data_IF_234295956078
#
_entry.id   IF_234295956078
#
_cell.length_a   1.000
_cell.length_b   1.000
_cell.length_c   1.000
_cell.angle_alpha   90.00
_cell.angle_beta   90.00
_cell.angle_gamma   90.00
#
_symmetry.space_group_name_H-M   'P 1'
#
loop_
_entity.id
_entity.type
_entity.pdbx_description
1 polymer ?
#
# COMPACT_ATOMS: atom_id res chain seq x y z
N UNK A 1 116.29 -63.52 98.36
CA UNK A 1 115.95 -64.52 99.18
C UNK A 1 116.85 -65.64 99.08
N UNK A 2 118.43 -66.35 99.15
CA UNK A 2 118.39 -67.22 98.93
C UNK A 2 118.77 -67.60 100.89
N UNK A 3 119.43 -68.98 101.21
CA UNK A 3 119.62 -69.79 102.53
C UNK A 3 118.02 -70.26 103.27
N UNK A 4 118.06 -71.54 102.66
CA UNK A 4 117.06 -72.20 103.47
C UNK A 4 117.12 -73.57 103.20
N UNK A 5 118.41 -74.53 102.63
CA UNK A 5 118.42 -75.90 102.68
C UNK A 5 120.06 -76.29 102.25
N UNK A 6 120.28 -76.32 104.22
CA UNK A 6 121.41 -77.09 104.22
C UNK A 6 121.50 -78.51 103.91
N UNK A 7 122.28 -79.49 103.50
CA UNK A 7 122.09 -80.77 103.33
C UNK A 7 121.50 -81.42 104.28
N UNK A 8 120.81 -82.43 104.30
CA UNK A 8 119.94 -83.26 105.64
C UNK A 8 121.49 -83.96 106.40
N UNK A 9 121.24 -83.71 107.53
CA UNK A 9 122.20 -84.31 108.21
C UNK A 9 121.71 -86.35 108.69
N UNK A 10 122.71 -87.39 107.75
CA UNK A 10 122.48 -88.38 108.39
C UNK A 10 123.12 -89.37 109.54
N UNK A 11 123.39 -90.31 109.64
CA UNK A 11 124.12 -90.63 110.53
C UNK A 11 125.82 -90.95 110.40
N UNK A 12 126.08 -90.16 110.38
CA UNK A 12 128.00 -89.35 110.21
C UNK A 12 128.11 -88.98 109.03
N UNK A 13 127.11 -87.78 108.38
CA UNK A 13 127.54 -86.52 107.71
C UNK A 13 126.30 -86.48 106.87
N UNK A 14 126.47 -85.60 105.81
CA UNK A 14 125.58 -84.83 104.87
C UNK A 14 124.84 -86.25 104.21
N UNK A 15 123.88 -85.80 103.71
CA UNK A 15 122.92 -86.79 102.84
C UNK A 15 123.53 -86.50 101.47
N UNK A 16 124.20 -88.03 100.82
CA UNK A 16 124.73 -87.95 100.05
C UNK A 16 124.16 -87.72 98.64
N UNK A 17 122.77 -88.16 98.51
CA UNK A 17 121.91 -87.79 97.45
C UNK A 17 121.47 -86.50 97.20
N UNK A 18 121.65 -85.73 98.13
CA UNK A 18 121.19 -84.20 98.06
C UNK A 18 122.16 -83.52 97.63
N UNK A 19 123.77 -83.82 98.16
CA UNK A 19 124.90 -83.28 97.55
C UNK A 19 125.22 -83.51 96.39
N UNK A 20 124.92 -85.18 95.66
CA UNK A 20 124.92 -85.42 94.58
C UNK A 20 124.61 -84.31 93.45
N UNK A 21 123.14 -84.30 93.82
CA UNK A 21 122.01 -83.53 93.44
C UNK A 21 122.44 -82.21 93.04
N UNK A 22 122.95 -81.60 93.94
CA UNK A 22 123.36 -80.05 94.39
C UNK A 22 124.52 -79.69 93.49
N UNK A 23 125.63 -80.71 93.30
CA UNK A 23 126.76 -80.70 92.25
C UNK A 23 126.43 -80.72 90.96
N UNK A 24 125.55 -82.20 90.57
CA UNK A 24 125.04 -81.97 89.31
C UNK A 24 124.37 -80.45 88.88
N UNK A 25 123.63 -79.83 89.78
CA UNK A 25 123.00 -78.46 89.46
C UNK A 25 124.34 -77.58 89.49
N UNK A 26 124.98 -77.53 90.46
CA UNK A 26 126.44 -76.58 90.09
C UNK A 26 126.90 -76.70 88.88
N UNK A 27 127.50 -77.97 88.18
CA UNK A 27 127.98 -78.21 87.16
C UNK A 27 126.91 -78.01 85.97
N UNK A 28 125.93 -77.91 85.62
CA UNK A 28 124.90 -77.49 84.77
C UNK A 28 124.86 -75.72 85.34
N UNK A 29 124.66 -75.07 86.08
CA UNK A 29 125.21 -73.82 85.98
C UNK A 29 126.43 -73.48 85.56
N UNK A 30 127.84 -73.86 85.95
CA UNK A 30 128.98 -73.69 85.72
C UNK A 30 128.50 -73.84 83.85
N UNK A 31 128.54 -74.77 83.65
CA UNK A 31 128.40 -74.90 81.63
C UNK A 31 127.14 -74.04 81.44
N UNK A 32 126.31 -73.31 81.86
CA UNK A 32 125.52 -72.48 81.18
C UNK A 32 126.68 -70.64 81.49
N UNK A 33 126.97 -70.55 82.47
CA UNK A 33 127.69 -69.82 82.91
C UNK A 33 129.22 -69.38 81.61
N UNK A 34 129.94 -70.11 81.76
CA UNK A 34 130.78 -70.96 80.45
C UNK A 34 130.32 -70.77 78.85
N UNK A 35 129.35 -71.19 78.57
CA UNK A 35 128.27 -70.70 77.17
C UNK A 35 128.08 -69.45 76.81
N UNK A 36 127.60 -68.92 78.27
CA UNK A 36 127.14 -68.01 78.25
C UNK A 36 128.64 -66.69 77.94
N UNK A 37 129.40 -66.82 79.01
CA UNK A 37 130.86 -66.13 79.22
C UNK A 37 131.32 -66.37 77.33
N UNK A 38 131.87 -67.37 76.85
CA UNK A 38 131.62 -67.73 75.15
C UNK A 38 131.09 -67.04 74.47
N UNK A 39 129.37 -66.99 74.38
CA UNK A 39 128.38 -66.02 73.83
C UNK A 39 128.72 -64.69 73.52
N UNK A 40 129.34 -64.33 74.82
CA UNK A 40 129.56 -62.71 75.30
C UNK A 40 130.65 -62.16 74.45
N UNK A 41 132.05 -63.59 74.57
CA UNK A 41 133.23 -62.78 74.20
C UNK A 41 133.18 -63.27 72.78
N UNK A 42 132.40 -63.90 72.56
CA UNK A 42 131.83 -64.02 70.26
C UNK A 42 131.08 -62.91 69.96
N UNK A 43 129.94 -62.20 70.48
CA UNK A 43 129.28 -60.95 70.63
C UNK A 43 130.40 -59.56 70.88
N UNK A 44 131.24 -59.95 71.58
CA UNK A 44 132.52 -58.43 71.40
C UNK A 44 133.45 -58.49 70.87
N UNK A 45 133.95 -59.79 70.13
CA UNK A 45 134.83 -59.94 69.37
C UNK A 45 134.08 -59.51 67.62
N UNK A 46 132.49 -59.73 67.55
CA UNK A 46 131.95 -59.29 66.39
C UNK A 46 131.81 -57.99 66.45
N UNK A 47 131.52 -57.46 67.82
CA UNK A 47 131.44 -55.81 67.67
C UNK A 47 132.27 -54.82 67.46
N UNK A 48 133.69 -55.51 68.05
CA UNK A 48 134.97 -55.06 67.97
C UNK A 48 135.00 -54.92 66.38
N UNK A 49 135.16 -56.15 65.49
CA UNK A 49 134.81 -56.24 64.04
C UNK A 49 134.29 -55.10 63.34
N UNK A 50 133.17 -55.27 63.61
CA UNK A 50 131.91 -53.72 63.26
C UNK A 50 132.83 -52.63 63.56
N UNK A 51 133.42 -52.47 64.47
CA UNK A 51 133.53 -50.83 64.83
C UNK A 51 135.26 -50.62 64.21
N UNK A 52 135.92 -51.58 63.91
CA UNK A 52 137.00 -51.15 62.88
C UNK A 52 136.57 -51.32 61.35
N UNK A 53 135.43 -51.99 61.52
CA UNK A 53 135.34 -51.35 59.76
C UNK A 53 134.38 -49.92 59.57
N UNK A 54 133.74 -49.81 60.53
CA UNK A 54 133.13 -48.53 61.14
C UNK A 54 134.56 -47.27 60.75
N UNK A 55 135.43 -47.71 61.53
CA UNK A 55 136.47 -46.79 61.87
C UNK A 55 136.92 -46.62 60.77
N UNK A 56 137.54 -47.42 59.60
CA UNK A 56 137.83 -47.51 58.25
C UNK A 56 137.35 -46.55 57.60
N UNK A 57 135.89 -47.09 57.31
CA UNK A 57 134.86 -46.39 56.86
C UNK A 57 135.20 -44.63 56.72
N UNK A 58 135.00 -44.27 58.39
CA UNK A 58 134.88 -42.86 58.86
C UNK A 58 136.32 -42.44 58.51
N UNK A 59 137.49 -42.52 58.84
CA UNK A 59 138.78 -42.27 58.05
C UNK A 59 138.91 -42.36 56.74
N UNK A 60 138.29 -43.22 55.47
CA UNK A 60 138.54 -42.94 54.19
C UNK A 60 137.23 -42.11 53.80
N UNK A 61 136.40 -41.72 54.37
CA UNK A 61 135.49 -40.40 53.95
C UNK A 61 135.99 -39.61 54.71
N UNK A 62 137.04 -39.14 55.74
CA UNK A 62 137.24 -37.74 56.06
C UNK A 62 138.50 -37.87 55.17
N UNK A 63 139.29 -38.66 54.70
CA UNK A 63 140.45 -38.02 53.87
C UNK A 63 139.72 -38.22 52.65
N UNK A 64 138.77 -38.67 52.03
CA UNK A 64 137.92 -37.57 50.66
C UNK A 64 137.48 -36.56 51.32
N UNK A 65 136.96 -36.13 52.30
CA UNK A 65 136.34 -34.66 52.69
C UNK A 65 137.71 -34.03 52.87
N UNK A 66 138.79 -33.97 53.52
CA UNK A 66 139.93 -33.47 53.48
C UNK A 66 140.59 -33.56 52.15
N UNK A 67 140.92 -34.28 51.07
CA UNK A 67 141.19 -33.99 50.13
C UNK A 67 140.15 -32.97 49.18
N UNK A 68 139.08 -33.15 49.03
CA UNK A 68 137.83 -32.04 48.83
C UNK A 68 137.79 -30.51 49.23
N UNK A 69 138.02 -30.48 50.44
CA UNK A 69 138.37 -29.11 51.33
C UNK A 69 139.32 -28.93 50.98
N UNK A 70 140.71 -29.06 50.64
CA UNK A 70 142.16 -28.52 50.20
C UNK A 70 141.85 -27.69 49.09
N UNK A 71 142.06 -26.60 48.47
CA UNK A 71 142.37 -26.27 47.12
C UNK A 71 142.65 -27.09 46.22
N UNK A 72 142.42 -26.99 44.65
CA UNK A 72 142.73 -28.27 44.08
C UNK A 72 144.25 -28.21 43.71
N UNK A 73 145.12 -28.46 44.34
CA UNK A 73 146.92 -28.45 43.73
C UNK A 73 147.10 -29.78 42.91
N UNK A 74 146.27 -30.82 42.42
CA UNK A 74 146.25 -31.69 41.61
C UNK A 74 144.68 -31.63 40.64
N UNK A 75 145.06 -32.31 39.76
CA UNK A 75 144.18 -32.64 38.34
C UNK A 75 143.53 -33.44 38.46
N UNK A 76 143.22 -34.07 39.62
CA UNK A 76 142.80 -35.41 39.52
C UNK A 76 141.59 -35.30 40.75
N UNK A 77 141.60 -34.39 41.51
CA UNK A 77 141.14 -33.25 42.69
C UNK A 77 139.71 -32.63 41.52
N UNK A 78 140.53 -31.98 40.97
CA UNK A 78 139.84 -30.75 39.92
C UNK A 78 138.76 -31.69 39.42
N UNK A 79 139.30 -33.02 38.82
CA UNK A 79 138.04 -33.67 38.28
C UNK A 79 137.06 -34.58 38.93
N UNK A 80 137.87 -35.13 40.07
CA UNK A 80 136.32 -35.30 40.99
C UNK A 80 135.67 -34.39 41.69
N UNK A 81 135.82 -33.05 41.75
CA UNK A 81 135.00 -31.68 41.99
C UNK A 81 134.00 -31.60 40.98
N UNK A 82 134.64 -31.64 39.96
CA UNK A 82 133.79 -31.23 38.31
C UNK A 82 132.88 -32.27 38.37
N UNK A 83 133.27 -33.46 38.06
CA UNK A 83 131.90 -34.60 38.20
C UNK A 83 130.93 -34.58 39.51
N UNK A 84 131.32 -34.01 40.43
CA UNK A 84 130.43 -34.35 41.74
C UNK A 84 129.42 -32.96 41.34
N UNK A 85 130.10 -31.99 40.82
CA UNK A 85 129.61 -30.61 40.74
C UNK A 85 128.35 -30.81 39.26
N UNK A 86 128.91 -31.18 38.29
CA UNK A 86 128.26 -31.91 37.31
C UNK A 86 127.02 -33.19 37.27
N UNK A 87 127.31 -33.89 38.40
CA UNK A 87 126.16 -34.47 38.86
C UNK A 87 124.98 -33.68 39.78
N UNK A 88 125.49 -32.70 40.72
CA UNK A 88 124.34 -31.52 41.51
C UNK A 88 123.83 -31.01 40.26
N UNK A 89 124.28 -30.22 39.55
CA UNK A 89 123.99 -29.62 38.65
C UNK A 89 122.98 -30.72 37.26
N UNK A 90 122.72 -31.31 37.27
CA UNK A 90 122.48 -32.65 36.63
C UNK A 90 120.81 -33.25 37.58
N UNK A 91 121.32 -33.91 38.51
CA UNK A 91 120.06 -33.71 40.14
C UNK A 91 119.37 -32.44 39.92
N UNK A 92 119.82 -31.06 40.19
CA UNK A 92 118.98 -29.88 40.04
C UNK A 92 118.14 -29.62 38.80
N UNK A 93 118.80 -30.10 37.77
CA UNK A 93 118.03 -30.35 36.27
C UNK A 93 117.06 -30.68 36.42
N UNK A 94 117.37 -32.40 37.13
CA UNK A 94 115.92 -32.96 37.41
C UNK A 94 115.05 -32.85 37.83
N UNK A 95 114.98 -31.95 39.16
CA UNK A 95 114.02 -31.92 40.29
C UNK A 95 113.32 -30.37 39.63
N UNK A 96 113.98 -29.77 39.12
CA UNK A 96 113.39 -28.02 38.07
C UNK A 96 112.36 -28.33 36.96
N UNK A 97 112.99 -29.77 36.63
CA UNK A 97 111.90 -30.25 35.41
C UNK A 97 110.83 -31.05 36.02
N UNK A 98 110.82 -31.99 37.64
CA UNK A 98 109.77 -32.48 38.05
C UNK A 98 109.29 -31.42 38.44
N UNK A 99 109.82 -30.70 39.45
CA UNK A 99 108.50 -29.54 39.75
C UNK A 99 107.86 -28.89 38.57
N UNK A 100 109.05 -28.34 37.50
CA UNK A 100 108.08 -27.49 36.13
C UNK A 100 107.05 -28.70 35.56
N UNK A 101 106.94 -29.91 35.97
CA UNK A 101 106.14 -30.66 34.78
C UNK A 101 104.80 -30.56 35.43
N UNK A 102 105.06 -30.99 37.32
CA UNK A 102 104.26 -30.68 38.31
C UNK A 102 103.10 -29.46 38.56
N UNK A 103 104.16 -28.55 38.17
CA UNK A 103 102.87 -27.35 38.05
C UNK A 103 102.19 -26.94 36.59
N UNK A 104 102.85 -27.94 35.76
CA UNK A 104 102.16 -27.39 34.54
C UNK A 104 101.18 -28.94 34.21
N UNK A 105 101.21 -29.79 35.20
CA UNK A 105 100.18 -30.67 35.35
C UNK A 105 98.67 -30.06 36.15
N UNK A 106 99.29 -29.43 37.15
CA UNK A 106 98.20 -29.17 38.00
C UNK A 106 97.38 -27.74 37.28
N UNK A 107 98.54 -26.44 36.67
CA UNK A 107 97.58 -25.48 35.77
C UNK A 107 96.77 -25.86 34.67
N UNK A 108 97.15 -27.13 33.90
CA UNK A 108 96.45 -28.09 33.08
C UNK A 108 94.99 -28.62 33.93
N UNK A 109 94.94 -29.39 34.89
CA UNK A 109 94.21 -30.30 35.67
C UNK A 109 93.34 -29.36 35.98
N UNK A 110 93.67 -28.00 36.46
CA UNK A 110 92.59 -27.14 36.84
C UNK A 110 91.97 -26.35 35.53
N UNK A 111 92.46 -25.88 34.80
CA UNK A 111 92.35 -25.30 32.99
C UNK A 111 90.76 -26.38 32.51
N UNK A 112 91.18 -27.13 32.90
CA UNK A 112 90.58 -28.84 32.00
C UNK A 112 89.23 -29.03 33.47
N UNK A 113 89.11 -28.87 34.40
CA UNK A 113 88.30 -28.28 35.26
C UNK A 113 87.17 -27.62 35.40
N UNK A 114 87.63 -26.10 35.43
CA UNK A 114 87.26 -24.89 35.15
C UNK A 114 86.70 -25.01 33.68
N UNK A 115 87.44 -25.71 32.52
CA UNK A 115 86.48 -25.41 31.12
C UNK A 115 85.40 -26.67 31.24
N UNK A 116 85.47 -27.47 31.83
CA UNK A 116 84.31 -28.33 32.44
C UNK A 116 83.08 -28.09 32.96
N UNK A 117 83.73 -26.92 34.35
CA UNK A 117 82.37 -26.91 35.06
C UNK A 117 81.65 -25.19 33.95
N UNK A 118 82.47 -24.71 33.06
CA UNK A 118 81.94 -23.84 32.50
C UNK A 118 81.07 -24.41 31.12
N UNK A 119 81.62 -25.58 30.64
CA UNK A 119 80.70 -26.08 29.38
C UNK A 119 79.20 -26.93 30.19
N UNK A 120 79.31 -27.13 31.46
CA UNK A 120 78.10 -27.95 31.89
C UNK A 120 77.13 -26.60 32.64
N UNK A 121 77.63 -25.40 32.59
CA UNK A 121 76.59 -24.30 33.04
C UNK A 121 75.97 -23.96 32.02
N UNK A 122 76.70 -23.66 30.56
CA UNK A 122 76.04 -23.06 29.19
C UNK A 122 75.45 -24.37 28.61
N UNK A 123 75.34 -25.95 29.03
CA UNK A 123 74.18 -26.56 28.73
C UNK A 123 73.19 -26.79 29.61
N UNK A 124 73.32 -26.08 31.05
CA UNK A 124 72.31 -25.93 31.62
C UNK A 124 71.50 -24.58 31.31
N UNK A 125 72.16 -24.02 31.26
CA UNK A 125 71.33 -22.96 30.51
C UNK A 125 70.69 -22.68 29.11
N UNK A 126 71.33 -23.74 28.55
CA UNK A 126 70.70 -23.65 27.14
C UNK A 126 69.63 -24.89 27.57
N UNK A 127 69.67 -25.97 28.15
CA UNK A 127 68.16 -26.19 28.23
C UNK A 127 66.87 -25.51 28.76
N UNK A 128 67.78 -24.62 30.17
CA UNK A 128 66.73 -23.63 31.44
C UNK A 128 65.99 -22.80 29.71
N UNK A 129 67.08 -22.39 28.50
CA UNK A 129 66.64 -21.32 27.55
C UNK A 129 65.24 -22.23 27.17
N UNK A 130 65.96 -23.11 26.51
CA UNK A 130 64.83 -24.39 25.66
C UNK A 130 63.48 -24.33 26.42
N UNK A 131 63.14 -24.57 27.21
CA UNK A 131 62.10 -25.37 28.38
C UNK A 131 61.58 -23.60 28.52
N UNK A 132 61.92 -22.67 28.97
CA UNK A 132 61.23 -21.19 28.94
C UNK A 132 60.90 -21.12 27.21
N UNK A 133 61.59 -21.35 26.84
CA UNK A 133 61.23 -20.98 25.35
C UNK A 133 59.79 -21.84 24.97
N UNK A 134 59.70 -22.75 25.21
CA UNK A 134 58.49 -24.35 24.93
C UNK A 134 57.68 -23.92 26.00
N UNK A 135 57.40 -23.30 26.95
CA UNK A 135 56.76 -22.63 28.05
C UNK A 135 56.17 -21.31 27.55
N UNK A 136 56.57 -20.74 26.69
CA UNK A 136 56.60 -19.04 26.04
C UNK A 136 55.47 -19.73 24.88
N UNK A 137 56.06 -20.25 24.05
CA UNK A 137 54.97 -20.77 22.70
C UNK A 137 53.87 -21.70 23.41
N UNK A 138 53.75 -21.97 24.27
CA UNK A 138 52.60 -23.17 25.26
C UNK A 138 51.13 -22.13 25.18
N UNK A 139 52.00 -21.27 26.18
CA UNK A 139 51.49 -20.34 26.59
C UNK A 139 51.02 -18.91 25.41
N UNK A 140 51.64 -18.72 24.40
CA UNK A 140 51.32 -17.57 23.31
C UNK A 140 50.19 -18.75 22.41
N UNK A 141 50.73 -19.63 22.39
CA UNK A 141 49.52 -20.75 21.92
C UNK A 141 48.31 -20.70 22.45
N UNK A 142 48.14 -21.35 23.75
CA UNK A 142 46.86 -20.75 24.32
C UNK A 142 46.29 -19.28 24.76
N UNK A 143 46.85 -18.89 24.67
CA UNK A 143 46.66 -17.23 24.47
C UNK A 143 45.79 -16.74 22.85
N UNK A 144 46.41 -17.10 21.95
CA UNK A 144 45.77 -17.17 20.52
C UNK A 144 44.43 -18.32 19.87
N UNK A 145 44.72 -19.48 20.98
CA UNK A 145 43.56 -20.53 20.81
C UNK A 145 42.23 -19.67 21.34
N UNK A 146 42.66 -19.12 23.17
CA UNK A 146 41.52 -18.63 23.53
C UNK A 146 41.14 -17.39 22.61
N UNK A 147 41.78 -16.36 22.51
CA UNK A 147 41.40 -15.03 21.75
C UNK A 147 40.67 -15.52 20.43
N UNK A 148 41.13 -16.45 19.54
CA UNK A 148 40.11 -16.71 18.71
C UNK A 148 39.04 -17.77 19.04
N UNK A 149 39.16 -18.36 19.75
CA UNK A 149 37.74 -19.02 20.63
C UNK A 149 36.40 -17.37 21.13
N UNK A 150 37.19 -16.71 21.79
CA UNK A 150 36.48 -15.91 22.33
C UNK A 150 36.01 -14.63 20.65
N UNK A 151 37.00 -14.47 19.68
CA UNK A 151 36.31 -13.58 18.49
C UNK A 151 35.19 -14.38 17.63
N UNK A 152 35.51 -16.05 17.87
CA UNK A 152 34.57 -16.40 17.12
C UNK A 152 33.21 -16.39 18.05
N UNK A 153 32.97 -16.46 19.33
CA UNK A 153 31.80 -16.64 20.31
C UNK A 153 31.11 -15.05 19.99
N UNK A 154 31.64 -13.88 19.80
CA UNK A 154 31.64 -12.72 19.78
C UNK A 154 31.04 -12.56 18.04
N UNK A 155 31.68 -13.24 16.88
CA UNK A 155 30.88 -13.08 16.00
C UNK A 155 30.13 -13.72 16.01
N UNK A 156 29.56 -15.14 16.08
CA UNK A 156 28.49 -16.06 16.15
C UNK A 156 27.16 -15.43 16.99
N UNK A 157 27.87 -14.44 18.20
CA UNK A 157 26.53 -13.68 18.77
C UNK A 157 25.82 -12.74 17.98
N UNK A 158 26.79 -12.10 17.51
CA UNK A 158 26.76 -10.79 16.45
C UNK A 158 25.49 -11.14 15.38
N UNK A 159 25.73 -12.26 14.42
CA UNK A 159 25.56 -12.47 13.41
C UNK A 159 24.02 -13.20 14.19
N UNK A 160 23.77 -14.24 15.75
CA UNK A 160 22.45 -14.51 15.49
C UNK A 160 21.78 -13.65 16.49
N UNK A 161 22.66 -12.01 16.55
CA UNK A 161 21.49 -10.87 17.05
C UNK A 161 20.92 -10.25 15.94
N UNK A 162 21.78 -9.88 14.66
CA UNK A 162 21.64 -9.67 13.20
C UNK A 162 20.60 -10.49 12.83
N UNK A 163 20.55 -11.66 12.99
CA UNK A 163 19.41 -12.73 12.17
C UNK A 163 18.14 -12.50 12.64
N UNK A 164 18.09 -12.24 14.31
CA UNK A 164 16.84 -12.23 15.01
C UNK A 164 16.39 -10.69 14.65
N UNK A 165 16.90 -9.79 14.64
CA UNK A 165 16.53 -8.42 14.92
C UNK A 165 15.79 -8.20 13.08
N UNK A 166 16.45 -8.46 12.24
CA UNK A 166 16.32 -9.36 10.55
C UNK A 166 14.97 -9.54 10.46
N UNK A 167 15.06 -10.82 10.73
CA UNK A 167 13.31 -11.28 11.23
C UNK A 167 12.34 -10.82 11.91
N UNK A 168 12.62 -10.22 12.79
CA UNK A 168 11.91 -9.19 13.51
C UNK A 168 11.54 -8.10 12.98
N UNK A 169 12.27 -7.63 12.34
CA UNK A 169 12.01 -6.20 11.60
C UNK A 169 11.34 -6.83 10.26
N UNK A 170 11.66 -7.75 9.22
CA UNK A 170 10.55 -8.82 8.77
C UNK A 170 8.99 -8.64 8.80
N UNK A 171 9.29 -9.70 9.92
CA UNK A 171 8.00 -9.52 11.04
C UNK A 171 6.87 -8.39 11.11
N UNK A 172 7.43 -7.55 11.41
CA UNK A 172 6.92 -5.74 11.65
C UNK A 172 6.65 -5.67 10.19
N UNK A 173 7.52 -6.06 9.29
CA UNK A 173 6.86 -5.10 7.87
C UNK A 173 5.81 -6.05 7.35
N UNK A 174 5.98 -7.16 7.42
CA UNK A 174 5.00 -8.02 6.87
C UNK A 174 3.45 -7.30 8.00
N UNK A 175 3.36 -7.32 9.05
CA UNK A 175 2.31 -7.16 10.17
C UNK A 175 1.52 -5.57 9.32
N UNK A 176 2.68 -4.68 9.06
CA UNK A 176 2.46 -3.20 9.13
C UNK A 176 1.69 -3.36 7.76
N UNK A 177 2.39 -4.26 6.56
CA UNK A 177 1.96 -4.24 5.25
C UNK A 177 0.32 -5.09 5.18
N UNK A 178 -0.08 -5.92 5.74
CA UNK A 178 -1.19 -6.48 6.14
C UNK A 178 -2.30 -5.68 6.75
N UNK A 179 -2.08 -4.89 7.94
CA UNK A 179 -2.68 -4.00 8.68
C UNK A 179 -2.62 -3.11 7.79
N UNK A 180 -2.31 -2.32 6.59
CA UNK A 180 -2.45 -1.42 5.65
C UNK A 180 -3.13 -2.24 4.72
N UNK A 181 -3.19 -3.09 4.46
CA UNK A 181 -4.03 -4.07 3.15
C UNK A 181 -5.26 -3.54 3.66
N UNK A 182 -5.87 -4.06 4.89
CA UNK A 182 -6.71 -4.28 5.59
C UNK A 182 -7.65 -3.22 5.74
N UNK A 183 -6.94 -1.90 6.23
CA UNK A 183 -7.65 -0.79 6.35
C UNK A 183 -7.84 -0.25 5.30
N UNK A 184 -6.65 -0.24 3.75
CA UNK A 184 -6.94 -0.03 2.54
C UNK A 184 -8.37 -0.56 2.24
N UNK A 185 -8.49 -2.33 2.46
CA UNK A 185 -10.05 -2.57 2.24
C UNK A 185 -11.12 -1.88 2.70
N UNK A 186 -11.28 -1.49 4.10
CA UNK A 186 -11.84 -1.24 4.76
C UNK A 186 -12.88 0.20 4.64
N UNK A 187 -11.63 1.37 3.75
CA UNK A 187 -11.34 2.03 3.46
C UNK A 187 -12.18 2.15 1.95
N UNK A 188 -11.92 0.98 0.81
CA UNK A 188 -12.42 1.33 -0.18
C UNK A 188 -14.11 0.70 -0.25
N UNK A 189 -13.80 -0.21 0.73
CA UNK A 189 -15.59 -1.10 0.84
C UNK A 189 -16.29 0.30 1.44
N UNK A 190 -16.13 0.91 2.30
CA UNK A 190 -16.73 2.32 2.71
C UNK A 190 -17.19 3.51 1.83
N UNK A 191 -15.85 3.86 1.17
CA UNK A 191 -15.69 4.88 -0.17
C UNK A 191 -16.85 4.18 -1.38
N UNK A 192 -17.18 2.95 -1.54
CA UNK A 192 -17.92 2.04 -2.49
C UNK A 192 -19.14 2.16 -1.77
N UNK A 193 -19.38 2.14 -0.45
CA UNK A 193 -20.57 2.10 0.10
C UNK A 193 -21.69 3.36 0.26
N UNK A 194 -20.81 4.10 0.25
CA UNK A 194 -21.00 5.93 0.26
C UNK A 194 -21.06 6.57 -0.79
N UNK A 195 -21.00 5.92 -2.03
CA UNK A 195 -21.14 6.23 -4.16
C UNK A 195 -22.86 5.53 -3.89
N UNK A 196 -22.36 4.27 -3.59
CA UNK A 196 -23.61 3.84 -3.82
C UNK A 196 -25.30 3.75 -3.21
N UNK A 197 -24.79 4.40 -2.05
CA UNK A 197 -25.90 5.42 -0.91
C UNK A 197 -25.87 6.87 -1.87
N UNK A 198 -25.33 7.64 -2.19
CA UNK A 198 -25.33 8.40 -2.61
C UNK A 198 -25.96 8.46 -4.46
N UNK A 199 -25.69 7.25 -5.01
CA UNK A 199 -26.22 7.45 -6.28
C UNK A 199 -27.52 6.77 -6.05
N UNK A 200 -27.89 5.80 -5.22
CA UNK A 200 -29.29 5.25 -4.47
C UNK A 200 -30.50 6.50 -4.41
N UNK A 201 -29.77 7.75 -3.11
CA UNK A 201 -30.48 8.76 -3.11
C UNK A 201 -30.85 9.62 -4.37
N UNK A 202 -29.58 9.93 -5.16
CA UNK A 202 -29.76 10.57 -6.29
C UNK A 202 -30.85 9.72 -7.23
N UNK A 203 -31.06 8.97 -7.32
CA UNK A 203 -31.93 8.38 -8.41
C UNK A 203 -33.66 7.76 -7.72
N UNK A 204 -33.69 8.07 -6.37
CA UNK A 204 -34.77 8.28 -5.68
C UNK A 204 -34.72 9.24 -5.87
N UNK A 205 -34.25 10.58 -5.54
CA UNK A 205 -34.84 11.89 -6.13
C UNK A 205 -35.10 12.29 -7.37
N UNK A 206 -34.28 11.89 -8.25
CA UNK A 206 -34.70 11.70 -9.81
C UNK A 206 -36.70 11.26 -9.97
N UNK A 207 -36.39 9.96 -9.40
CA UNK A 207 -37.41 9.39 -9.57
C UNK A 207 -38.76 10.38 -8.77
N UNK A 208 -38.45 10.73 -7.64
CA UNK A 208 -39.56 11.68 -6.80
C UNK A 208 -39.43 12.95 -7.85
N UNK A 209 -38.64 13.65 -8.46
CA UNK A 209 -39.09 14.57 -8.88
C UNK A 209 -39.67 14.37 -10.46
N UNK A 210 -39.16 13.27 -10.86
CA UNK A 210 -40.21 12.64 -12.20
C UNK A 210 -41.76 12.19 -12.05
N UNK A 211 -41.69 11.72 -10.80
CA UNK A 211 -43.20 11.45 -10.44
C UNK A 211 -44.12 12.96 -9.97
N UNK A 212 -43.68 13.62 -9.03
CA UNK A 212 -43.88 15.18 -8.70
C UNK A 212 -44.49 15.65 -10.64
N UNK A 213 -43.57 15.48 -11.28
CA UNK A 213 -43.48 16.61 -12.26
C UNK A 213 -44.82 15.50 -13.26
N UNK A 214 -45.23 14.10 -13.06
CA UNK A 214 -45.76 13.66 -13.94
C UNK A 214 -47.63 13.65 -13.20
N UNK A 215 -47.57 13.92 -12.12
CA UNK A 215 -48.55 14.36 -11.05
C UNK A 215 -49.29 15.57 -11.56
N UNK A 216 -47.87 16.64 -11.58
CA UNK A 216 -48.23 18.05 -11.58
C UNK A 216 -48.83 18.64 -12.86
N UNK A 217 -48.39 17.33 -14.41
CA UNK A 217 -48.58 17.23 -15.56
C UNK A 217 -49.93 16.77 -15.74
N UNK A 218 -50.12 15.96 -14.94
CA UNK A 218 -51.65 15.28 -14.48
C UNK A 218 -52.68 15.80 -14.16
N UNK A 219 -52.35 16.97 -13.37
CA UNK A 219 -53.33 17.75 -12.72
C UNK A 219 -53.47 18.97 -13.69
N UNK A 220 -52.49 19.68 -14.64
CA UNK A 220 -52.90 20.68 -15.50
C UNK A 220 -53.49 19.87 -16.36
N UNK A 221 -53.56 18.41 -16.95
CA UNK A 221 -54.05 17.91 -17.99
C UNK A 221 -55.62 18.38 -17.89
N UNK A 222 -55.83 17.73 -16.53
CA UNK A 222 -57.31 17.70 -15.71
C UNK A 222 -57.79 18.59 -15.59
N UNK A 223 -57.17 20.05 -15.27
CA UNK A 223 -57.39 21.26 -15.57
C UNK A 223 -57.66 21.99 -16.74
N UNK A 224 -56.78 21.50 -17.75
CA UNK A 224 -56.99 21.50 -19.06
C UNK A 224 -58.13 21.43 -19.78
N UNK A 225 -58.67 19.80 -19.43
CA UNK A 225 -59.52 18.73 -19.81
C UNK A 225 -61.29 19.53 -19.35
N UNK A 226 -60.88 20.05 -17.99
CA UNK A 226 -62.39 20.50 -17.00
C UNK A 226 -62.63 21.98 -18.19
N UNK A 227 -61.56 22.97 -18.04
CA UNK A 227 -61.33 24.01 -18.95
C UNK A 227 -62.50 23.67 -20.77
N UNK A 228 -61.95 22.30 -20.97
CA UNK A 228 -62.35 22.32 -22.31
C UNK A 228 -63.50 22.05 -21.94
N UNK A 229 -63.79 20.77 -21.16
CA UNK A 229 -65.07 20.87 -21.33
C UNK A 229 -66.50 21.84 -20.79
N UNK A 230 -65.90 23.16 -19.99
CA UNK A 230 -66.46 23.91 -19.53
C UNK A 230 -66.88 25.20 -20.94
N UNK A 231 -65.73 24.94 -21.54
CA UNK A 231 -65.64 25.79 -22.90
C UNK A 231 -66.17 25.17 -24.01
N UNK A 232 -66.67 23.95 -23.95
CA UNK A 232 -67.31 23.15 -24.94
C UNK A 232 -69.09 23.42 -24.11
N UNK A 233 -68.92 23.31 -23.34
CA UNK A 233 -70.48 22.82 -22.85
C UNK A 233 -71.43 24.85 -22.86
N UNK A 234 -70.11 25.55 -22.68
CA UNK A 234 -70.72 27.27 -23.11
C UNK A 234 -70.60 27.27 -24.85
N UNK A 235 -69.88 26.91 -24.97
CA UNK A 235 -70.01 26.99 -26.87
C UNK A 235 -71.19 26.19 -26.97
N UNK A 236 -71.71 25.16 -26.41
CA UNK A 236 -73.21 24.32 -26.79
C UNK A 236 -74.06 24.82 -26.37
N UNK A 237 -74.09 25.59 -25.25
CA UNK A 237 -74.99 26.48 -24.74
C UNK A 237 -75.76 27.47 -25.85
N UNK A 238 -74.47 28.55 -26.18
CA UNK A 238 -74.17 29.81 -26.95
C UNK A 238 -74.81 29.28 -28.32
N UNK A 239 -74.52 28.09 -28.62
CA UNK A 239 -75.32 27.21 -30.04
C UNK A 239 -76.39 27.16 -29.60
N UNK A 240 -77.09 26.84 -28.37
CA UNK A 240 -78.32 26.52 -28.07
C UNK A 240 -79.37 27.71 -28.23
N UNK A 241 -78.79 28.81 -27.30
CA UNK A 241 -79.10 30.08 -27.49
C UNK A 241 -79.48 30.97 -28.62
N UNK A 242 -77.89 30.55 -29.73
CA UNK A 242 -78.20 30.86 -30.91
C UNK A 242 -79.50 30.53 -31.84
N UNK A 243 -79.86 29.23 -32.19
CA UNK A 243 -80.46 28.20 -32.23
C UNK A 243 -82.16 28.91 -31.84
N UNK A 244 -82.21 28.90 -30.60
CA UNK A 244 -83.39 29.02 -30.20
C UNK A 244 -84.05 31.06 -30.39
N UNK A 245 -83.12 31.33 -30.70
CA UNK A 245 -83.19 33.03 -30.84
C UNK A 245 -83.52 32.80 -32.70
N UNK A 246 -82.69 31.95 -33.23
CA UNK A 246 -83.02 31.47 -35.01
C UNK A 246 -84.28 30.88 -35.11
N UNK A 247 -84.98 30.15 -34.48
CA UNK A 247 -86.04 29.40 -34.56
C UNK A 247 -87.18 30.54 -33.75
N UNK A 248 -87.06 31.14 -32.59
CA UNK A 248 -87.81 32.23 -32.52
C UNK A 248 -88.15 33.03 -33.38
N UNK A 249 -86.91 33.96 -34.40
CA UNK A 249 -87.09 34.62 -35.14
C UNK A 249 -88.22 34.45 -36.79
N UNK A 250 -87.92 32.84 -36.84
CA UNK A 250 -88.44 32.49 -37.33
C UNK A 250 -89.53 31.79 -37.11
N UNK A 251 -90.26 31.57 -36.13
CA UNK A 251 -91.36 31.78 -35.05
C UNK A 251 -92.55 32.71 -35.76
N UNK A 252 -91.55 33.96 -35.66
CA UNK A 252 -92.15 35.54 -35.16
C UNK A 252 -92.67 35.64 -36.62
N UNK A 253 -91.40 35.35 -37.40
CA UNK A 253 -91.45 35.66 -38.74
C UNK A 253 -92.43 34.54 -39.73
N UNK A 254 -93.03 33.73 -39.24
CA UNK A 254 -94.12 32.83 -39.48
C UNK A 254 -95.62 33.39 -38.88
N UNK A 255 -95.93 33.52 -37.95
CA UNK A 255 -96.72 34.32 -37.29
C UNK A 255 -97.09 35.63 -38.10
N UNK A 256 -96.20 36.57 -38.15
CA UNK A 256 -96.41 37.69 -38.98
C UNK A 256 -96.84 37.51 -40.64
N UNK A 257 -95.95 36.51 -40.99
CA UNK A 257 -96.98 36.05 -42.51
C UNK A 257 -98.14 35.60 -42.45
N UNK A 258 -98.60 34.83 -41.43
CA UNK A 258 -99.48 33.86 -41.06
C UNK A 258 -100.76 35.36 -40.86
N UNK A 259 -100.19 36.44 -39.97
CA UNK A 259 -101.02 37.56 -39.80
C UNK A 259 -101.85 38.48 -41.42
N UNK A 260 -100.28 38.53 -41.70
CA UNK A 260 -100.59 39.03 -43.63
C UNK A 260 -101.50 38.37 -44.60
N UNK A 261 -101.23 37.18 -44.38
CA UNK A 261 -102.53 36.26 -44.92
C UNK A 261 -104.00 35.99 -44.26
N UNK A 262 -103.91 36.36 -43.09
CA UNK A 262 -105.40 36.29 -42.02
C UNK A 262 -105.87 37.76 -43.27
N UNK A 263 -104.93 38.43 -42.94
CA UNK A 263 -105.65 40.35 -43.77
C UNK A 263 -106.03 40.01 -44.66
N UNK A 264 -105.41 39.42 -45.85
CA UNK A 264 -105.76 39.55 -46.92
C UNK A 264 -107.13 38.37 -47.18
N UNK A 265 -106.93 37.18 -46.56
CA UNK A 265 -107.91 36.80 -46.97
C UNK A 265 -109.59 37.30 -46.25
N UNK A 266 -109.35 38.30 -45.09
CA UNK A 266 -110.31 39.13 -44.32
C UNK A 266 -111.17 40.08 -45.63
N UNK A 267 -109.75 41.10 -46.16
CA UNK A 267 -110.32 41.57 -47.36
C UNK A 267 -110.74 40.93 -48.58
N UNK A 268 -110.08 39.91 -48.68
CA UNK A 268 -110.84 38.88 -49.85
C UNK A 268 -112.22 39.02 -49.37
N UNK A 269 -112.99 38.19 -48.20
CA UNK A 269 -113.61 37.95 -47.55
C UNK A 269 -115.28 38.91 -48.42
N UNK A 270 -114.36 40.75 -47.45
CA UNK A 270 -114.78 41.99 -47.93
C UNK A 270 -115.32 42.04 -49.58
N UNK A 271 -114.36 41.42 -50.48
CA UNK A 271 -114.40 42.22 -51.69
C UNK A 271 -115.70 41.22 -52.20
N UNK A 272 -115.75 39.90 -51.82
CA UNK A 272 -117.10 38.89 -52.36
C UNK A 272 -118.32 39.30 -51.74
N UNK A 273 -118.40 39.98 -50.19
CA UNK A 273 -119.66 40.31 -49.69
C UNK A 273 -120.27 41.62 -50.36
N UNK A 274 -119.40 42.34 -50.87
CA UNK A 274 -119.71 44.00 -51.43
C UNK A 274 -119.64 43.02 -53.04
N UNK A 275 -119.53 42.92 -53.71
CA UNK A 275 -120.12 41.96 -54.87
C UNK A 275 -121.35 41.22 -55.00
N UNK A 276 -121.70 40.57 -54.03
CA UNK A 276 -122.84 39.31 -53.39
C UNK A 276 -124.03 40.94 -53.65
N UNK A 277 -123.47 41.63 -52.49
CA UNK A 277 -124.99 42.50 -52.04
C UNK A 277 -125.43 43.37 -53.52
N UNK A 278 -124.35 43.88 -54.23
CA UNK A 278 -124.73 44.59 -55.46
C UNK A 278 -125.26 43.72 -56.66
N UNK A 279 -125.20 42.32 -57.00
CA UNK A 279 -126.13 41.70 -57.67
C UNK A 279 -127.13 40.91 -57.27
N UNK A 280 -127.60 41.00 -55.71
CA UNK A 280 -129.15 41.14 -54.98
C UNK A 280 -129.69 42.30 -55.15
N UNK A 281 -128.71 43.42 -55.32
CA UNK A 281 -129.84 44.70 -55.40
C UNK A 281 -130.37 45.25 -57.28
N UNK A 282 -129.42 44.12 -58.39
CA UNK A 282 -129.52 44.34 -59.42
C UNK A 282 -130.78 43.45 -59.93
N UNK A 283 -130.75 42.36 -59.23
CA UNK A 283 -132.17 41.21 -59.37
C UNK A 283 -133.40 41.91 -58.62
N UNK A 284 -133.45 42.37 -57.61
CA UNK A 284 -134.82 43.01 -57.41
C UNK A 284 -135.40 44.28 -58.35
N UNK A 285 -134.36 45.19 -58.46
CA UNK A 285 -135.10 46.40 -59.45
C UNK A 285 -135.21 45.37 -60.92
N UNK A 286 -134.38 44.52 -61.23
CA UNK A 286 -135.38 43.63 -62.48
C UNK A 286 -136.98 42.94 -62.13
N UNK A 287 -137.08 42.55 -61.33
CA UNK A 287 -138.25 41.97 -60.51
C UNK A 287 -139.27 42.95 -60.62
N UNK A 288 -139.09 43.92 -59.82
CA UNK A 288 -139.94 45.28 -59.81
C UNK A 288 -140.61 46.06 -60.86
N UNK A 289 -139.45 45.76 -62.17
CA UNK A 289 -139.91 46.42 -63.74
C UNK A 289 -140.20 45.34 -64.59
N UNK A 290 -140.82 43.91 -64.04
CA UNK A 290 -141.38 43.01 -64.43
C UNK A 290 -142.88 42.54 -64.20
N UNK A 291 -143.07 43.46 -62.77
CA UNK A 291 -144.30 43.29 -62.28
C UNK A 291 -145.22 44.52 -62.99
N UNK A 292 -144.38 46.07 -62.75
CA UNK A 292 -144.99 47.26 -63.28
C UNK A 292 -145.23 46.89 -64.82
N UNK A 293 -144.78 46.17 -65.67
CA UNK A 293 -145.28 45.37 -66.76
C UNK A 293 -145.76 44.38 -67.29
N UNK A 294 -146.24 43.23 -66.33
CA UNK A 294 -147.64 42.83 -66.00
C UNK A 294 -148.93 43.16 -65.84
N UNK A 295 -148.78 44.48 -64.62
CA UNK A 295 -150.15 45.46 -64.53
C UNK A 295 -150.39 45.83 -65.53
N UNK A 296 -149.78 46.67 -66.52
CA UNK A 296 -150.14 47.29 -67.22
C UNK A 296 -151.16 47.00 -68.77
N UNK A 297 -150.63 45.42 -68.82
CA UNK A 297 -150.70 44.26 -69.85
C UNK A 297 -152.29 43.74 -69.52
N UNK A 298 -152.64 43.60 -68.20
CA UNK A 298 -153.79 43.24 -67.54
C UNK A 298 -154.91 43.94 -68.08
N UNK A 299 -154.61 45.37 -67.32
CA UNK A 299 -155.36 46.60 -67.45
C UNK A 299 -155.77 46.77 -69.08
N UNK A 300 -155.30 46.65 -69.49
CA UNK A 300 -155.35 46.97 -71.48
C UNK A 300 -156.07 46.04 -71.84
N UNK A 301 -155.77 44.48 -71.30
CA UNK A 301 -156.64 43.17 -71.80
C UNK A 301 -158.19 43.46 -71.28
N UNK A 302 -158.92 43.80 -70.48
CA UNK A 302 -160.44 43.92 -70.04
C UNK A 302 -160.82 45.07 -70.69
N UNK A 303 -159.91 46.32 -70.73
CA UNK A 303 -161.04 47.27 -71.24
C UNK A 303 -161.48 46.98 -73.09
N UNK A 304 -160.89 46.26 -73.78
CA UNK A 304 -160.65 45.46 -74.74
C UNK A 304 -162.17 44.65 -74.85
N UNK A 305 -162.38 43.90 -73.56
CA UNK A 305 -163.82 43.01 -73.57
C UNK A 305 -164.90 43.78 -73.53
N UNK A 306 -165.14 44.98 -72.98
CA UNK A 306 -166.41 45.95 -71.96
C UNK A 306 -166.67 46.62 -73.45
N UNK A 307 -165.67 46.33 -74.87
CA UNK A 307 -166.19 46.80 -76.16
C UNK A 307 -166.94 46.05 -76.56
N UNK A 308 -167.09 44.78 -76.54
CA UNK A 308 -167.39 43.55 -76.93
C UNK A 308 -168.56 43.08 -77.50
N UNK A 309 -170.09 43.81 -75.98
CA UNK A 309 -170.82 43.21 -75.88
C UNK A 309 -172.16 44.55 -76.01
N UNK A 310 -172.15 45.33 -76.65
CA UNK A 310 -172.64 46.31 -76.77
C UNK A 310 -172.20 47.20 -78.43
N UNK A 311 -171.99 46.10 -79.19
CA UNK A 311 -172.69 46.51 -80.45
C UNK A 311 -173.10 44.77 -81.71
N UNK A 312 -174.10 44.54 -81.38
CA UNK A 312 -174.26 43.41 -82.06
C UNK A 312 -174.96 43.67 -83.26
N UNK A 313 -175.23 45.48 -83.54
CA UNK A 313 -175.58 45.84 -84.60
C UNK A 313 -175.06 46.88 -85.54
N UNK A 314 -174.87 46.69 -86.70
CA UNK A 314 -174.59 47.80 -88.05
C UNK A 314 -173.02 48.17 -88.30
N UNK A 315 -172.36 47.44 -89.71
CA UNK A 315 -171.96 47.95 -90.65
C UNK A 315 -170.70 48.40 -90.79
N UNK A 316 -169.90 47.58 -91.53
CA UNK A 316 -168.82 48.52 -92.92
C UNK A 316 -167.10 47.89 -92.66
N UNK A 317 -167.02 46.91 -93.05
CA UNK A 317 -166.36 46.14 -94.08
C UNK A 317 -165.30 47.21 -95.35
N UNK A 318 -164.21 46.89 -95.33
CA UNK A 318 -162.83 46.75 -96.09
C UNK A 318 -161.97 47.85 -96.56
N UNK A 319 -160.86 47.56 -96.81
CA UNK A 319 -159.15 47.90 -97.59
C UNK A 319 -158.54 48.59 -96.89
N UNK A 320 -156.96 48.05 -96.71
CA UNK A 320 -156.26 48.08 -97.43
C UNK A 320 -155.78 49.65 -98.38
N UNK A 321 -154.25 50.06 -98.39
CA UNK A 321 -152.87 49.29 -97.80
C UNK A 321 -151.91 50.42 -97.68
N UNK A 322 -151.11 50.52 -97.33
CA UNK A 322 -148.91 50.33 -97.25
C UNK A 322 -149.20 52.25 -97.15
N UNK A 323 -147.28 52.14 -96.50
CA UNK A 323 -146.57 53.12 -96.50
C UNK A 323 -146.10 54.02 -95.61
N UNK A 324 -145.21 53.53 -94.90
CA UNK A 324 -144.04 54.21 -94.37
C UNK A 324 -143.61 55.57 -93.43
N UNK A 325 -142.45 55.70 -92.79
CA UNK A 325 -141.86 56.61 -92.01
C UNK A 325 -142.18 56.66 -90.47
N UNK A 326 -141.68 57.53 -89.39
CA UNK A 326 -140.30 56.65 -88.97
C UNK A 326 -140.32 56.83 -87.34
N UNK A 327 -139.22 56.42 -86.11
CA UNK A 327 -138.70 56.70 -85.46
C UNK A 327 -138.01 56.48 -84.07
N UNK A 328 -136.97 57.10 -84.05
CA UNK A 328 -136.44 57.33 -82.49
C UNK A 328 -136.47 56.66 -81.29
N UNK A 329 -134.70 56.39 -81.23
CA UNK A 329 -134.78 56.24 -79.50
C UNK A 329 -134.89 55.60 -78.36
N UNK A 330 -134.04 54.55 -78.41
CA UNK A 330 -133.65 54.08 -76.77
C UNK A 330 -132.91 52.93 -76.42
N UNK A 331 -131.58 52.51 -75.82
CA UNK A 331 -131.00 53.20 -74.68
C UNK A 331 -130.04 52.62 -74.01
N UNK A 332 -128.93 53.27 -73.99
CA UNK A 332 -128.02 53.18 -72.22
C UNK A 332 -126.80 52.27 -72.56
N UNK A 333 -125.94 52.21 -71.75
CA UNK A 333 -124.87 51.58 -72.13
C UNK A 333 -123.30 50.78 -71.13
N UNK A 334 -122.69 51.12 -71.58
CA UNK A 334 -121.19 50.27 -71.00
C UNK A 334 -121.56 49.43 -69.13
N UNK A 335 -119.95 48.91 -69.09
CA UNK A 335 -118.44 49.56 -69.57
C UNK A 335 -117.58 48.23 -69.42
N UNK A 336 -116.69 48.40 -70.47
CA UNK A 336 -115.12 47.64 -70.17
C UNK A 336 -113.89 48.22 -70.66
N UNK A 337 -112.64 47.99 -70.14
CA UNK A 337 -111.20 48.17 -69.94
C UNK A 337 -110.52 49.45 -70.33
N UNK A 338 -109.79 49.74 -69.54
CA UNK A 338 -108.31 50.51 -69.44
C UNK A 338 -108.24 51.37 -70.55
N UNK A 339 -106.97 52.09 -70.11
CA UNK A 339 -105.62 51.91 -70.13
C UNK A 339 -104.84 52.66 -68.85
N UNK A 340 -103.65 52.25 -68.57
CA UNK A 340 -102.84 52.56 -67.55
C UNK A 340 -101.78 53.74 -68.10
N UNK A 341 -101.01 54.55 -66.99
CA UNK A 341 -100.27 56.18 -67.47
C UNK A 341 -98.62 55.64 -66.64
N UNK A 342 -98.03 57.19 -67.14
CA UNK A 342 -96.66 57.20 -66.93
C UNK A 342 -96.40 58.50 -65.45
N UNK A 343 -95.34 58.94 -65.66
CA UNK A 343 -94.46 58.67 -64.93
C UNK A 343 -93.85 59.72 -63.76
N UNK A 344 -93.36 59.03 -62.36
CA UNK A 344 -91.89 59.98 -61.88
C UNK A 344 -91.53 59.18 -60.55
N UNK A 345 -90.28 59.17 -60.50
CA UNK A 345 -89.07 59.27 -59.32
C UNK A 345 -89.42 59.88 -58.03
N UNK A 346 -88.18 59.74 -57.26
CA UNK A 346 -87.28 58.84 -57.51
C UNK A 346 -86.97 58.80 -55.54
N UNK A 347 -85.22 57.93 -55.39
CA UNK A 347 -84.88 57.47 -54.30
C UNK A 347 -85.03 56.37 -53.43
N UNK A 348 -84.37 56.19 -52.27
CA UNK A 348 -82.62 55.94 -53.09
C UNK A 348 -82.27 54.38 -51.99
N UNK A 349 -81.06 53.90 -52.24
CA UNK A 349 -79.85 52.68 -51.74
C UNK A 349 -80.01 51.88 -51.90
N UNK A 350 -78.64 51.43 -52.43
CA UNK A 350 -77.45 49.82 -51.44
C UNK A 350 -77.86 48.55 -52.37
N UNK A 351 -76.57 48.52 -52.67
CA UNK A 351 -75.72 46.98 -52.39
C UNK A 351 -74.39 46.98 -53.28
N UNK A 352 -73.50 46.17 -52.60
CA UNK A 352 -72.63 45.89 -53.54
C UNK A 352 -71.14 45.82 -52.68
N UNK A 353 -70.77 44.45 -52.50
CA UNK A 353 -69.33 43.94 -52.01
C UNK A 353 -68.07 44.39 -52.82
N UNK A 354 -67.25 44.15 -51.66
CA UNK A 354 -65.77 43.64 -52.14
C UNK A 354 -64.46 43.65 -51.68
N UNK A 355 -63.60 42.32 -51.05
CA UNK A 355 -62.49 42.02 -50.77
C UNK A 355 -61.23 42.56 -50.52
N UNK A 356 -59.99 41.97 -49.92
CA UNK A 356 -58.88 42.09 -50.03
C UNK A 356 -57.88 43.18 -49.62
N UNK A 357 -56.82 42.77 -48.26
CA UNK A 357 -55.55 43.35 -48.56
C UNK A 357 -54.61 42.23 -47.99
N UNK A 358 -53.37 42.10 -47.91
CA UNK A 358 -52.18 41.62 -47.78
C UNK A 358 -50.84 41.72 -47.87
N UNK A 359 -50.15 41.72 -47.06
CA UNK A 359 -48.85 42.40 -47.59
C UNK A 359 -47.83 41.46 -46.47
N UNK A 360 -47.07 40.67 -46.78
CA UNK A 360 -45.54 40.72 -47.57
C UNK A 360 -44.31 40.59 -46.64
N UNK A 361 -43.50 39.41 -47.24
CA UNK A 361 -42.19 39.41 -46.62
C UNK A 361 -41.06 40.20 -46.15
N UNK A 362 -40.40 39.69 -44.89
CA UNK A 362 -39.28 39.82 -44.98
C UNK A 362 -38.31 38.93 -44.21
N UNK A 363 -37.28 38.09 -44.54
CA UNK A 363 -35.22 37.53 -43.65
C UNK A 363 -34.61 38.07 -43.68
N UNK A 364 -33.81 37.88 -42.63
CA UNK A 364 -32.79 37.89 -43.16
C UNK A 364 -31.39 37.38 -41.59
N UNK A 365 -30.50 36.87 -41.77
CA UNK A 365 -29.57 35.94 -41.46
C UNK A 365 -28.54 36.18 -39.92
N UNK A 366 -28.18 34.40 -39.72
CA UNK A 366 -27.09 35.15 -38.61
C UNK A 366 -25.35 35.31 -38.84
N UNK A 367 -24.56 35.88 -38.06
CA UNK A 367 -23.10 35.51 -38.03
C UNK A 367 -22.74 36.54 -36.67
N UNK A 368 -22.03 35.76 -35.62
CA UNK A 368 -21.15 34.76 -35.45
C UNK A 368 -19.63 35.43 -35.26
N UNK A 369 -19.04 36.06 -34.34
CA UNK A 369 -17.52 35.44 -34.15
C UNK A 369 -16.89 37.05 -32.74
N UNK A 370 -16.25 36.55 -31.89
CA UNK A 370 -15.49 37.25 -31.22
C UNK A 370 -14.68 35.76 -30.01
N UNK A 371 -13.15 36.11 -29.56
CA UNK A 371 -12.43 35.53 -28.76
C UNK A 371 -11.24 35.80 -28.48
N UNK A 372 -10.81 36.08 -27.18
CA UNK A 372 -9.42 35.91 -27.22
C UNK A 372 -9.11 34.84 -26.42
N UNK A 373 -7.42 34.79 -25.68
CA UNK A 373 -6.79 33.80 -25.18
C UNK A 373 -6.05 34.86 -24.32
N UNK A 374 -4.77 34.44 -23.00
CA UNK A 374 -4.54 33.40 -22.23
C UNK A 374 -4.29 33.34 -20.93
N UNK A 375 -3.57 32.61 -20.54
CA UNK A 375 -2.64 32.64 -18.84
C UNK A 375 -2.34 31.40 -18.83
N UNK A 376 -1.06 31.69 -18.22
CA UNK A 376 0.02 30.20 -17.90
C UNK A 376 0.83 31.05 -16.13
N UNK A 377 1.34 29.55 -16.23
CA UNK A 377 2.06 29.34 -14.57
C UNK A 377 3.06 27.81 -14.94
N UNK A 378 4.45 27.66 -14.52
CA UNK A 378 5.16 28.39 -13.46
C UNK A 378 5.41 27.17 -12.57
N UNK A 379 6.18 27.13 -11.56
CA UNK A 379 7.56 26.40 -12.23
C UNK A 379 7.41 25.27 -10.43
N UNK A 380 8.81 24.52 -10.64
CA UNK A 380 9.32 23.65 -9.89
C UNK A 380 10.49 23.65 -8.97
N UNK A 381 10.70 22.57 -8.24
CA UNK A 381 11.77 22.62 -7.51
C UNK A 381 11.70 20.71 -6.77
N UNK A 382 12.82 20.51 -6.01
CA UNK A 382 13.54 20.51 -5.32
C UNK A 382 15.07 20.54 -5.68
N UNK A 383 15.91 20.83 -4.47
CA UNK A 383 17.40 20.82 -4.70
C UNK A 383 18.25 20.01 -3.58
N UNK A 384 19.33 19.82 -3.04
CA UNK A 384 20.82 19.04 -3.70
C UNK A 384 21.15 18.50 -2.59
N UNK A 385 22.18 17.48 -2.93
CA UNK A 385 23.07 16.73 -2.20
C UNK A 385 23.50 15.71 -2.43
N UNK A 386 25.19 15.74 -2.80
CA UNK A 386 25.84 14.23 -2.01
C UNK A 386 27.11 14.37 -2.40
N UNK A 387 28.15 14.85 -1.80
CA UNK A 387 29.62 14.46 -1.63
C UNK A 387 29.77 13.68 -1.00
N UNK A 388 30.55 12.03 -0.86
CA UNK A 388 31.68 11.58 -0.52
C UNK A 388 32.35 10.29 -1.99
N UNK A 389 33.53 9.87 -1.58
CA UNK A 389 34.69 10.22 -0.78
C UNK A 389 35.61 9.95 -1.69
#
# INVERSE_FOLDING_TARGET
MPLGAGFDVAKRGYSRAQVDEHLERLDADLKMLTADRDAAIAQAGDLARQLEIARGEIADLRGQVDRLAQPPTSVEGLSERLQRMLRLAQDEAADTRARAEAEAGHIRAKAETDASAMRARYEQLLTELDLRRKEMEAEHRKVLEDARAEAKSITDKAEAERQKLDAESEARRTQVEEDFEIAMAARRTEAMRVLAEQEAASKAEAERRVREAAEDAAAIRAKVLEEETAARAEIDRRQRESVADANKRKQDSITEANARLAEAADEARRRVRTATDESNRRITQANERVETLRNVRTSLADQVRQARTVLAEAHHVLGETDTHIPADIKAAPAPAKKPADAPAKPADSGSGSGSMQGDVEKTVRLNTADVPKAKVQAQPSPSPGKRTD
#
